data_IF_798530245359
#
_entry.id   IF_798530245359
#
_cell.length_a   1.000
_cell.length_b   1.000
_cell.length_c   1.000
_cell.angle_alpha   90.00
_cell.angle_beta   90.00
_cell.angle_gamma   90.00
#
_symmetry.space_group_name_H-M   'P 1'
#
loop_
_entity.id
_entity.type
_entity.pdbx_description
1 polymer ?
#
# COMPACT_ATOMS: atom_id res chain seq x y z
N UNK A 1 14.88 28.79 -3.68
CA UNK A 1 13.97 29.04 -2.57
C UNK A 1 12.54 28.04 -3.01
N UNK A 2 13.03 26.72 -2.64
CA UNK A 2 12.16 25.30 -2.77
C UNK A 2 10.95 25.60 -1.73
N UNK A 3 9.93 26.00 -2.51
CA UNK A 3 8.49 25.28 -2.06
C UNK A 3 8.68 23.91 -1.39
N UNK A 4 7.85 23.75 -0.29
CA UNK A 4 7.63 22.07 0.26
C UNK A 4 7.22 21.19 -0.65
N UNK A 5 6.19 21.70 -1.61
CA UNK A 5 6.15 20.95 -2.76
C UNK A 5 6.92 20.42 -3.47
N UNK A 6 7.96 21.28 -3.77
CA UNK A 6 8.96 20.60 -4.96
C UNK A 6 9.98 19.76 -4.04
N UNK A 7 10.34 19.85 -2.99
CA UNK A 7 10.97 18.99 -2.35
C UNK A 7 10.24 17.54 -2.07
N UNK A 8 8.92 17.66 -1.91
CA UNK A 8 8.59 16.55 -1.44
C UNK A 8 7.77 16.07 -2.51
N UNK A 9 8.00 16.70 -3.85
CA UNK A 9 7.75 15.84 -5.13
C UNK A 9 9.23 15.05 -5.69
N UNK A 10 10.42 15.89 -5.30
CA UNK A 10 11.44 15.57 -5.66
C UNK A 10 12.03 13.68 -4.69
N UNK A 11 11.67 13.93 -3.81
CA UNK A 11 11.87 12.59 -2.61
C UNK A 11 10.91 11.73 -3.36
N UNK A 12 9.66 12.17 -3.62
CA UNK A 12 8.98 11.00 -3.83
C UNK A 12 8.80 10.56 -5.37
N UNK A 13 9.35 11.25 -6.28
CA UNK A 13 10.20 10.85 -7.78
C UNK A 13 10.98 9.47 -7.77
N UNK A 14 12.10 9.59 -6.29
CA UNK A 14 13.28 9.21 -6.14
C UNK A 14 12.92 7.61 -5.72
N UNK A 15 12.07 7.96 -5.06
CA UNK A 15 11.00 6.58 -4.44
C UNK A 15 10.46 5.85 -5.54
N UNK A 16 9.58 6.25 -6.28
CA UNK A 16 9.23 5.92 -7.20
C UNK A 16 10.28 5.13 -8.29
N UNK A 17 11.50 6.06 -8.83
CA UNK A 17 12.21 5.15 -9.76
C UNK A 17 13.08 4.14 -8.82
N UNK A 18 12.99 4.00 -7.47
CA UNK A 18 13.85 2.80 -6.61
C UNK A 18 12.72 1.91 -7.01
N UNK A 19 11.27 2.15 -6.70
CA UNK A 19 10.55 0.95 -6.93
C UNK A 19 10.51 0.59 -8.37
N UNK A 20 10.55 1.27 -9.30
CA UNK A 20 10.45 0.66 -10.72
C UNK A 20 11.64 0.22 -11.11
N UNK A 21 12.92 0.06 -10.40
CA UNK A 21 14.00 -0.48 -10.72
C UNK A 21 14.01 -1.74 -10.21
N UNK A 22 13.18 -2.00 -8.78
CA UNK A 22 12.81 -3.36 -7.83
C UNK A 22 12.29 -4.37 -9.07
N UNK A 23 12.13 -4.88 -10.47
CA UNK A 23 11.39 -5.30 -11.19
C UNK A 23 10.68 -6.39 -10.64
N UNK A 24 11.88 -7.51 -9.97
CA UNK A 24 11.64 -8.45 -9.15
C UNK A 24 10.68 -8.29 -7.72
N UNK A 25 10.71 -7.21 -7.16
CA UNK A 25 10.09 -7.08 -6.06
C UNK A 25 8.65 -6.55 -6.23
N UNK A 26 8.85 -5.20 -7.29
CA UNK A 26 7.22 -5.45 -7.92
C UNK A 26 6.07 -6.62 -8.26
N UNK A 27 6.42 -7.29 -9.22
CA UNK A 27 6.04 -8.57 -9.41
C UNK A 27 5.48 -9.52 -8.23
N UNK A 28 6.63 -9.78 -7.31
CA UNK A 28 6.29 -10.58 -5.85
C UNK A 28 5.23 -9.82 -5.56
N UNK A 29 5.46 -8.58 -5.05
CA UNK A 29 4.04 -7.62 -4.38
C UNK A 29 2.93 -7.75 -5.10
N UNK A 30 2.71 -8.18 -6.58
CA UNK A 30 1.47 -7.91 -6.69
C UNK A 30 0.92 -9.60 -6.88
N UNK A 31 1.65 -10.52 -7.38
CA UNK A 31 1.21 -11.54 -7.26
C UNK A 31 0.53 -11.98 -5.84
N UNK A 32 1.27 -11.48 -4.61
CA UNK A 32 0.77 -12.30 -3.87
C UNK A 32 -0.76 -11.64 -3.09
N UNK A 33 -1.38 -10.23 -3.49
CA UNK A 33 -2.74 -9.82 -3.55
C UNK A 33 -3.60 -10.51 -4.21
N UNK A 34 -2.76 -11.24 -5.85
CA UNK A 34 -4.03 -11.74 -6.88
C UNK A 34 -4.34 -13.34 -6.15
N UNK A 35 -3.41 -14.34 -5.70
CA UNK A 35 -3.36 -14.99 -5.22
C UNK A 35 -4.94 -15.61 -3.96
N UNK A 36 -4.28 -14.43 -3.21
CA UNK A 36 -4.82 -14.07 -2.35
C UNK A 36 -6.75 -14.23 -2.97
N UNK A 37 -7.22 -13.58 -3.58
CA UNK A 37 -8.61 -13.48 -4.78
C UNK A 37 -8.80 -14.31 -4.88
N UNK A 38 -7.73 -15.18 -6.20
CA UNK A 38 -8.14 -16.63 -6.43
C UNK A 38 -8.51 -17.29 -5.91
N UNK A 39 -7.64 -17.59 -4.76
CA UNK A 39 -7.68 -18.68 -3.66
C UNK A 39 -9.18 -18.49 -2.91
N UNK A 40 -8.82 -17.39 -2.44
CA UNK A 40 -10.17 -17.56 -1.23
C UNK A 40 -11.60 -17.36 -1.92
N UNK A 41 -11.88 -16.95 -3.53
CA UNK A 41 -13.01 -16.66 -3.97
C UNK A 41 -13.14 -18.35 -4.34
N UNK A 42 -12.49 -19.03 -4.95
CA UNK A 42 -12.80 -20.21 -4.89
C UNK A 42 -13.04 -21.29 -4.10
N UNK A 43 -12.24 -21.10 -3.40
CA UNK A 43 -12.08 -22.00 -1.75
C UNK A 43 -13.80 -22.01 -1.05
N UNK A 44 -14.39 -19.97 -0.91
CA UNK A 44 -15.13 -19.81 -0.32
C UNK A 44 -16.43 -19.89 -1.15
N UNK A 45 -16.29 -20.08 -2.66
CA UNK A 45 -17.34 -20.44 -3.08
C UNK A 45 -18.47 -21.22 -2.71
N UNK A 46 -18.37 -21.84 -2.05
CA UNK A 46 -19.09 -22.96 -1.16
C UNK A 46 -19.93 -22.57 -0.07
N UNK A 47 -19.41 -21.37 0.58
CA UNK A 47 -19.90 -20.51 1.46
C UNK A 47 -20.94 -19.40 1.26
N UNK A 48 -21.29 -19.43 -0.11
CA UNK A 48 -21.97 -18.68 -0.58
C UNK A 48 -23.74 -18.32 0.17
N UNK A 49 -24.09 -19.67 0.83
CA UNK A 49 -25.61 -19.64 1.48
C UNK A 49 -25.18 -18.90 2.95
N UNK A 50 -23.98 -18.21 3.42
CA UNK A 50 -23.47 -17.41 4.47
C UNK A 50 -24.19 -16.20 3.84
N UNK A 51 -23.32 -15.50 2.93
CA UNK A 51 -23.54 -14.16 2.59
C UNK A 51 -24.90 -13.89 2.26
N UNK A 52 -25.97 -14.93 1.75
CA UNK A 52 -27.12 -14.83 1.68
C UNK A 52 -27.79 -14.62 2.90
N UNK A 53 -26.98 -15.23 3.84
CA UNK A 53 -27.96 -15.35 5.24
C UNK A 53 -28.04 -14.23 5.75
N UNK A 54 -26.83 -12.86 5.35
CA UNK A 54 -26.59 -11.69 5.77
C UNK A 54 -27.29 -10.41 4.94
N UNK A 55 -27.75 -10.83 3.58
CA UNK A 55 -28.87 -10.37 3.04
C UNK A 55 -28.32 -9.51 1.78
N UNK A 56 -26.79 -10.45 1.58
CA UNK A 56 -26.37 -10.12 0.40
C UNK A 56 -26.73 -10.95 -0.79
N UNK A 57 -26.89 -10.69 -2.13
CA UNK A 57 -27.32 -11.32 -3.20
C UNK A 57 -26.23 -11.23 -4.16
N UNK A 58 -25.45 -10.68 -3.92
CA UNK A 58 -24.45 -10.97 -5.03
C UNK A 58 -23.00 -11.85 -5.03
N UNK A 59 -22.25 -12.30 -5.42
CA UNK A 59 -21.14 -13.60 -5.38
C UNK A 59 -20.51 -13.30 -4.22
N UNK A 60 -19.74 -14.19 -3.67
CA UNK A 60 -18.83 -14.45 -2.48
C UNK A 60 -17.57 -13.70 -2.62
N UNK A 61 -17.31 -13.53 -4.36
CA UNK A 61 -15.88 -12.34 -4.93
C UNK A 61 -16.58 -11.00 -4.96
N UNK A 62 -17.73 -10.99 -4.77
CA UNK A 62 -17.97 -9.54 -4.90
C UNK A 62 -18.39 -8.99 -3.52
N UNK A 63 -18.36 -9.82 -2.44
CA UNK A 63 -18.23 -9.33 -0.56
C UNK A 63 -17.03 -9.52 -0.24
N UNK A 64 -15.98 -10.01 -0.90
CA UNK A 64 -14.83 -9.90 -0.27
C UNK A 64 -13.61 -9.23 -1.07
N UNK A 65 -14.27 -8.63 -2.36
CA UNK A 65 -13.24 -7.94 -3.23
C UNK A 65 -12.91 -6.61 -2.52
N UNK A 66 -13.52 -6.02 -1.49
CA UNK A 66 -13.55 -4.70 -0.73
C UNK A 66 -12.59 -5.06 0.52
N UNK A 67 -12.61 -5.97 1.02
CA UNK A 67 -11.85 -6.30 2.03
C UNK A 67 -10.65 -6.87 1.73
N UNK A 68 -9.95 -7.53 1.05
CA UNK A 68 -8.89 -7.86 0.25
C UNK A 68 -8.01 -6.28 -0.47
N UNK A 69 -9.02 -5.74 -0.92
CA UNK A 69 -8.31 -4.10 -1.52
C UNK A 69 -7.65 -3.09 -0.14
N UNK A 70 -8.75 -3.43 1.01
CA UNK A 70 -8.16 -2.39 2.11
C UNK A 70 -6.90 -3.17 2.80
N UNK A 71 -6.87 -4.85 2.94
CA UNK A 71 -5.82 -5.43 3.33
C UNK A 71 -4.91 -4.72 2.82
N UNK A 72 -4.88 -5.25 1.41
CA UNK A 72 -3.61 -4.81 0.42
C UNK A 72 -2.95 -3.49 0.61
N UNK A 73 -3.89 -2.57 0.73
CA UNK A 73 -3.38 -1.25 0.74
C UNK A 73 -2.94 -1.15 2.30
N UNK A 74 -3.10 -1.58 3.43
CA UNK A 74 -2.46 -1.51 5.01
C UNK A 74 -1.07 -2.56 4.95
N UNK A 75 -0.95 -3.65 4.43
CA UNK A 75 0.18 -3.93 4.64
C UNK A 75 0.90 -3.70 3.76
N UNK A 76 0.83 -3.08 2.30
CA UNK A 76 1.75 -1.84 1.59
C UNK A 76 2.37 -1.16 2.52
N UNK A 77 1.34 -0.55 2.78
CA UNK A 77 1.54 1.05 3.77
C UNK A 77 2.29 0.56 4.92
N UNK A 78 2.17 -0.50 6.07
CA UNK A 78 3.30 -1.08 7.17
C UNK A 78 4.20 -1.34 6.70
N UNK A 79 4.62 -2.27 5.46
CA UNK A 79 5.58 -2.62 4.86
C UNK A 79 6.50 -1.37 3.90
N UNK A 80 5.86 -0.43 4.10
CA UNK A 80 6.14 0.64 3.14
C UNK A 80 7.39 1.16 3.54
N UNK A 81 7.43 1.27 4.87
CA UNK A 81 8.26 1.82 5.60
C UNK A 81 9.84 1.32 5.64
N UNK A 82 9.88 0.09 5.50
CA UNK A 82 10.82 -0.51 4.99
C UNK A 82 12.35 -0.19 4.16
N UNK A 83 11.68 0.83 2.93
CA UNK A 83 13.00 1.63 2.01
C UNK A 83 13.37 2.75 3.43
N UNK A 84 12.69 3.50 4.45
CA UNK A 84 13.15 4.56 5.17
C UNK A 84 14.25 3.67 5.80
N UNK A 85 13.89 2.55 7.00
CA UNK A 85 14.85 2.09 7.85
C UNK A 85 16.33 1.60 6.75
N UNK A 86 16.21 1.98 5.40
CA UNK A 86 17.47 1.34 4.70
C UNK A 86 17.96 2.24 4.78
N UNK A 87 16.83 3.68 4.28
CA UNK A 87 18.11 5.01 3.70
C UNK A 87 18.47 5.40 5.11
N UNK A 88 18.21 5.45 6.13
CA UNK A 88 18.50 5.25 7.79
C UNK A 88 20.30 5.12 7.64
N UNK A 89 20.46 3.68 7.36
CA UNK A 89 21.12 2.40 7.52
C UNK A 89 22.51 2.83 6.50
N UNK A 90 22.11 3.15 5.15
CA UNK A 90 23.09 3.35 4.46
C UNK A 90 23.56 4.90 3.98
N UNK A 91 23.13 6.00 4.98
CA UNK A 91 23.48 6.87 5.37
C UNK A 91 22.78 8.15 4.19
N UNK A 92 21.78 7.52 3.68
CA UNK A 92 21.03 8.68 2.75
C UNK A 92 20.20 9.53 3.44
N UNK A 93 19.82 8.78 4.47
CA UNK A 93 18.99 10.14 5.50
C UNK A 93 19.68 11.51 6.16
N UNK A 94 21.15 11.07 6.44
CA UNK A 94 21.99 11.87 6.96
C UNK A 94 22.73 12.92 6.01
N UNK A 95 22.46 11.83 4.47
CA UNK A 95 22.78 13.49 3.49
C UNK A 95 21.92 14.46 3.03
N UNK A 96 20.63 13.38 3.22
CA UNK A 96 19.32 14.27 2.91
C UNK A 96 18.92 15.55 3.96
N UNK A 97 19.24 15.03 5.07
CA UNK A 97 18.99 16.08 5.90
C UNK A 97 20.38 17.39 6.39
N UNK A 98 21.71 17.06 5.31
CA UNK A 98 22.72 18.15 4.93
C UNK A 98 21.97 19.03 3.73
N UNK A 99 21.76 18.54 2.91
CA UNK A 99 21.00 19.40 2.05
C UNK A 99 19.55 20.19 2.40
N UNK A 100 19.69 21.28 1.83
CA UNK A 100 18.30 22.20 2.11
C UNK A 100 16.94 21.59 1.57
N UNK A 101 16.74 20.65 2.25
CA UNK A 101 15.40 19.91 2.12
C UNK A 101 15.08 19.74 3.23
N UNK A 102 13.49 20.20 3.87
CA UNK A 102 12.49 20.30 4.93
C UNK A 102 12.75 18.94 4.81
N UNK A 103 12.15 18.52 6.60
CA UNK A 103 12.20 17.21 6.92
C UNK A 103 10.82 16.70 6.49
N UNK A 104 10.23 17.70 6.81
CA UNK A 104 8.65 17.54 6.55
C UNK A 104 8.69 16.71 5.36
N UNK A 105 9.33 17.44 4.10
CA UNK A 105 8.56 17.26 2.82
C UNK A 105 9.63 15.38 2.37
N UNK A 106 10.84 15.29 3.09
CA UNK A 106 11.00 14.09 2.95
C UNK A 106 9.91 13.02 3.49
N UNK A 107 9.52 13.05 4.59
CA UNK A 107 7.94 12.42 5.23
C UNK A 107 7.06 12.16 4.51
N UNK A 108 6.51 13.48 3.70
CA UNK A 108 5.78 13.63 2.93
C UNK A 108 5.71 12.68 1.77
N UNK A 109 6.94 12.84 1.07
CA UNK A 109 7.32 12.18 -0.46
C UNK A 109 7.27 10.46 -0.42
N UNK A 110 7.75 10.11 0.92
CA UNK A 110 7.72 8.75 0.86
C UNK A 110 6.23 8.28 1.89
N UNK A 111 5.63 9.02 2.59
CA UNK A 111 4.12 8.61 2.17
C UNK A 111 3.38 8.57 1.22
N UNK A 112 3.56 9.63 0.03
CA UNK A 112 2.76 9.97 -1.18
C UNK A 112 3.34 8.63 -1.90
N UNK A 113 4.86 8.12 -1.85
CA UNK A 113 4.88 7.58 -2.65
C UNK A 113 4.64 5.79 -2.44
N UNK A 114 4.52 5.43 -0.93
CA UNK A 114 4.06 4.41 -0.38
C UNK A 114 2.05 4.56 -1.12
N UNK A 115 1.35 5.48 -1.01
CA UNK A 115 0.40 5.38 -0.97
C UNK A 115 0.27 5.88 -2.42
N UNK A 116 0.73 6.13 -3.68
CA UNK A 116 0.42 5.51 -5.21
C UNK A 116 0.86 4.64 -5.09
N UNK A 117 1.79 3.47 -4.59
CA UNK A 117 1.98 2.19 -4.89
C UNK A 117 1.18 1.66 -4.35
N UNK A 118 0.38 1.38 -2.88
CA UNK A 118 -1.30 0.91 -2.74
C UNK A 118 -2.32 0.95 -3.74
N UNK A 119 -2.50 2.42 -4.12
CA UNK A 119 -3.43 2.85 -5.39
C UNK A 119 -3.43 2.38 -6.13
N UNK A 120 -1.64 1.52 -7.17
CA UNK A 120 -1.53 0.83 -8.06
C UNK A 120 -2.10 -0.61 -7.80
N UNK A 121 -1.48 -0.95 -6.65
CA UNK A 121 -1.85 -2.58 -6.38
C UNK A 121 -3.48 -2.42 -6.28
N UNK A 122 -4.06 -1.69 -5.53
CA UNK A 122 -5.71 -1.56 -5.49
C UNK A 122 -6.05 -2.02 -7.09
N UNK A 123 -5.75 -1.09 -7.79
CA UNK A 123 -6.20 -1.03 -8.86
C UNK A 123 -5.79 -2.22 -9.98
N UNK A 124 -5.01 -2.87 -9.76
CA UNK A 124 -4.41 -4.37 -10.30
C UNK A 124 -5.29 -5.56 -9.68
N UNK A 125 -5.83 -5.37 -8.36
CA UNK A 125 -7.19 -6.00 -7.93
C UNK A 125 -7.90 -5.91 -8.47
N UNK A 126 -8.22 -4.57 -8.46
CA UNK A 126 -9.90 -4.39 -9.27
C UNK A 126 -10.01 -4.84 -10.89
N UNK A 127 -8.80 -4.65 -11.29
CA UNK A 127 -8.81 -5.22 -12.61
C UNK A 127 -9.00 -6.52 -13.00
N UNK A 128 -8.09 -6.98 -11.74
CA UNK A 128 -8.17 -9.26 -11.54
C UNK A 128 -9.33 -9.20 -11.32
N UNK A 129 -10.68 -8.68 -10.57
CA UNK A 129 -11.20 -9.22 -9.82
C UNK A 129 -12.22 -8.68 -11.45
N UNK A 130 -12.70 -8.09 -12.20
CA UNK A 130 -13.06 -7.38 -13.47
C UNK A 130 -12.66 -9.05 -14.45
N UNK A 131 -11.74 -8.97 -14.52
CA UNK A 131 -10.85 -10.04 -15.22
C UNK A 131 -11.72 -11.33 -15.01
N UNK A 132 -12.10 -11.69 -13.59
CA UNK A 132 -12.63 -13.01 -13.48
C UNK A 132 -13.96 -13.03 -13.30
N UNK A 133 -14.62 -11.71 -13.65
CA UNK A 133 -16.13 -11.37 -14.31
C UNK A 133 -17.09 -11.27 -12.72
N UNK A 134 -16.11 -10.21 -11.91
CA UNK A 134 -16.90 -9.56 -10.68
C UNK A 134 -17.45 -8.45 -11.28
N UNK A 135 -18.94 -8.51 -10.85
CA UNK A 135 -19.93 -7.23 -11.41
C UNK A 135 -19.43 -6.40 -10.95
N UNK A 136 -19.59 -4.50 -11.22
CA UNK A 136 -19.64 -3.85 -10.05
C UNK A 136 -20.84 -3.06 -10.76
N UNK A 137 -21.93 -2.25 -9.32
CA UNK A 137 -23.05 -2.12 -10.20
C UNK A 137 -23.11 -0.89 -10.53
N UNK A 138 -22.11 0.22 -10.07
CA UNK A 138 -21.64 1.26 -10.70
C UNK A 138 -20.19 1.30 -10.32
N UNK A 139 -19.73 1.62 -11.81
CA UNK A 139 -18.37 2.26 -12.02
C UNK A 139 -17.62 2.94 -11.17
N UNK A 140 -18.37 4.12 -11.07
CA UNK A 140 -18.12 5.22 -10.03
C UNK A 140 -17.43 4.95 -8.94
N UNK A 141 -18.31 3.89 -8.25
CA UNK A 141 -17.43 3.69 -7.12
C UNK A 141 -16.14 2.88 -6.70
N UNK A 142 -15.14 3.01 -7.96
CA UNK A 142 -13.77 2.88 -8.17
C UNK A 142 -13.35 3.90 -7.21
N UNK A 143 -14.04 5.51 -7.68
CA UNK A 143 -13.01 6.42 -6.81
C UNK A 143 -13.42 6.95 -5.47
N UNK A 144 -14.29 6.30 -5.09
CA UNK A 144 -13.89 6.32 -3.24
C UNK A 144 -13.77 5.50 -2.43
N UNK A 145 -13.55 4.43 -3.64
CA UNK A 145 -12.52 3.09 -2.76
C UNK A 145 -11.50 3.76 -3.56
N UNK A 146 -10.63 3.86 -4.26
CA UNK A 146 -9.57 4.73 -4.64
C UNK A 146 -9.32 5.74 -3.48
N UNK A 147 -9.80 6.52 -3.57
CA UNK A 147 -10.00 7.47 -1.90
C UNK A 147 -9.88 6.87 -0.83
N UNK A 148 -10.23 6.15 -0.12
CA UNK A 148 -10.49 4.97 1.34
C UNK A 148 -8.71 4.82 1.17
N UNK A 149 -8.27 3.71 -0.41
CA UNK A 149 -7.40 3.49 0.02
C UNK A 149 -5.85 3.91 -0.01
N UNK A 150 -5.74 5.46 -0.47
CA UNK A 150 -5.12 6.94 -0.33
C UNK A 150 -5.09 7.22 1.07
N UNK A 151 -6.24 7.17 2.02
CA UNK A 151 -6.66 7.95 3.11
C UNK A 151 -5.87 6.86 3.97
N UNK A 152 -6.44 5.77 3.79
CA UNK A 152 -5.46 4.43 4.85
C UNK A 152 -4.09 4.42 4.65
N UNK A 153 -3.97 4.57 3.01
CA UNK A 153 -2.08 4.09 3.02
C UNK A 153 -1.50 5.59 3.59
N UNK A 154 -2.20 6.98 3.49
CA UNK A 154 -1.34 7.56 4.13
C UNK A 154 -1.36 7.60 5.45
N UNK A 155 -2.26 7.39 6.34
CA UNK A 155 -2.06 7.06 7.38
C UNK A 155 -1.18 5.82 8.43
N UNK A 156 -1.28 4.62 7.58
CA UNK A 156 -0.53 3.33 7.96
C UNK A 156 0.96 4.01 7.36
N UNK A 157 1.10 4.57 6.34
CA UNK A 157 2.57 5.01 5.87
C UNK A 157 3.43 5.68 6.93
N UNK A 158 2.48 6.94 7.48
CA UNK A 158 3.00 7.94 8.26
C UNK A 158 3.99 7.34 9.39
N UNK A 159 2.98 6.20 10.23
CA UNK A 159 2.83 5.40 11.03
C UNK A 159 4.77 4.74 10.85
N UNK A 160 4.26 3.99 9.61
CA UNK A 160 5.36 2.86 9.56
C UNK A 160 6.78 4.30 9.32
N UNK A 161 6.77 4.88 8.29
CA UNK A 161 8.02 5.76 8.37
C UNK A 161 8.43 6.57 9.73
N UNK A 162 7.34 6.62 10.33
CA UNK A 162 7.70 7.30 12.02
C UNK A 162 8.69 5.95 13.01
N UNK A 163 8.24 5.10 12.53
CA UNK A 163 8.50 3.74 13.52
C UNK A 163 10.16 3.59 12.97
N UNK A 164 10.10 3.33 11.24
CA UNK A 164 11.33 3.74 10.66
C UNK A 164 12.56 4.56 10.86
N UNK A 165 11.97 5.91 11.64
CA UNK A 165 12.61 6.83 12.19
C UNK A 165 13.01 6.62 13.45
N UNK A 166 12.13 6.64 14.43
CA UNK A 166 12.83 5.96 15.88
C UNK A 166 13.08 4.44 15.83
N UNK A 167 13.33 3.71 15.48
CA UNK A 167 13.78 2.36 15.47
C UNK A 167 15.46 2.25 15.54
N UNK A 168 16.01 1.77 16.56
CA UNK A 168 17.45 1.96 16.69
C UNK A 168 17.83 0.77 16.44
N UNK A 169 17.38 -0.51 16.06
CA UNK A 169 18.08 -1.46 15.10
C UNK A 169 16.87 -2.15 14.41
N UNK A 170 17.34 -2.87 13.33
CA UNK A 170 16.76 -3.79 12.28
C UNK A 170 15.72 -4.70 12.32
N UNK A 171 15.99 -5.35 13.80
CA UNK A 171 15.33 -6.26 14.21
C UNK A 171 13.64 -5.51 15.24
N UNK A 172 14.49 -4.32 15.74
CA UNK A 172 13.35 -3.59 16.60
C UNK A 172 12.09 -3.06 15.85
N UNK A 173 12.43 -2.94 14.33
CA UNK A 173 12.08 -1.88 13.08
C UNK A 173 11.00 -3.40 12.37
N UNK A 174 11.41 -4.62 12.57
CA UNK A 174 10.75 -5.47 12.09
C UNK A 174 9.70 -6.53 13.00
N UNK A 175 10.18 -6.25 14.41
CA UNK A 175 9.69 -6.89 15.34
C UNK A 175 7.77 -5.39 15.50
N UNK A 176 8.23 -4.73 15.58
CA UNK A 176 7.04 -3.01 15.31
C UNK A 176 6.36 -3.70 14.23
N UNK A 177 7.05 -4.06 13.09
CA UNK A 177 6.06 -3.73 11.73
C UNK A 177 5.37 -4.93 11.89
N UNK A 178 5.65 -6.38 12.48
CA UNK A 178 5.20 -7.40 12.11
C UNK A 178 3.95 -8.07 13.61
N UNK A 179 4.04 -7.14 14.46
CA UNK A 179 2.67 -6.42 15.33
C UNK A 179 1.64 -5.56 14.90
N UNK A 180 2.05 -4.68 13.55
CA UNK A 180 0.94 -3.72 12.92
C UNK A 180 0.04 -4.34 12.17
N UNK A 181 0.89 -5.43 11.18
CA UNK A 181 0.23 -5.78 10.06
C UNK A 181 0.03 -7.34 10.23
#
# INVERSE_FOLDING_TARGET
>A
MNSIMYDTYTIFWRELKRYKKSRSGVLIRLIQPAIWIIVVGNIFSETQPLIQSVGFEGEYIEFMAPGVIILTAIFTSIFGGVNTLWDRRYGFMNKALTSPISRSAIALGKMASISLIAALQASLIIGIALAIGVTFPNPLMIIPIMGIVILFSLGFSGISVSLAATAKSQETFWGMINLLG
#
